data_IF_672154713227
#
_entry.id   IF_672154713227
#
_cell.length_a   1.000
_cell.length_b   1.000
_cell.length_c   1.000
_cell.angle_alpha   90.00
_cell.angle_beta   90.00
_cell.angle_gamma   90.00
#
_symmetry.space_group_name_H-M   'P 1'
#
loop_
_entity.id
_entity.type
_entity.pdbx_description
1 polymer ?
#
# COMPACT_ATOMS: atom_id res chain seq x y z
N UNK A 1 28.83 -47.18 6.52
CA UNK A 1 27.06 -47.35 6.99
C UNK A 1 26.52 -46.24 7.52
N UNK A 2 26.10 -45.15 6.62
CA UNK A 2 25.13 -44.08 7.21
C UNK A 2 24.59 -43.68 6.91
N UNK A 3 23.52 -44.15 7.68
CA UNK A 3 21.69 -44.14 7.65
C UNK A 3 21.50 -42.70 7.74
N UNK A 4 20.79 -41.85 6.29
CA UNK A 4 20.43 -40.79 6.38
C UNK A 4 18.70 -40.50 7.10
N UNK A 5 18.53 -40.84 8.24
CA UNK A 5 17.30 -40.03 9.09
C UNK A 5 16.67 -39.30 7.28
N UNK A 6 15.46 -40.21 7.30
CA UNK A 6 14.27 -40.01 6.30
C UNK A 6 13.40 -39.42 6.94
N UNK A 7 13.73 -38.43 8.19
CA UNK A 7 12.30 -38.41 9.51
C UNK A 7 12.32 -36.80 9.24
N UNK A 8 12.56 -35.97 7.95
CA UNK A 8 11.96 -34.60 7.80
C UNK A 8 11.90 -34.42 6.23
N UNK A 9 11.02 -35.25 5.74
CA UNK A 9 10.24 -35.09 4.12
C UNK A 9 8.96 -34.32 5.15
N UNK A 10 9.00 -33.01 4.77
CA UNK A 10 7.66 -32.18 4.84
C UNK A 10 6.65 -32.91 3.88
N UNK A 11 5.89 -33.63 4.53
CA UNK A 11 4.59 -34.86 3.57
C UNK A 11 3.96 -33.67 2.82
N UNK A 12 3.56 -33.36 1.79
CA UNK A 12 2.33 -32.91 1.24
C UNK A 12 1.38 -33.02 1.87
N UNK A 13 0.65 -31.74 2.34
CA UNK A 13 -0.88 -31.47 3.36
C UNK A 13 -1.91 -32.20 2.42
N UNK A 14 -1.89 -33.14 1.41
CA UNK A 14 -2.98 -33.59 0.17
C UNK A 14 -4.17 -34.10 1.68
N UNK A 15 -3.92 -34.62 3.06
CA UNK A 15 -5.23 -34.87 3.45
C UNK A 15 -5.91 -33.44 4.18
N UNK A 16 -4.77 -32.53 3.87
CA UNK A 16 -6.09 -31.05 4.52
C UNK A 16 -7.22 -31.21 3.90
N UNK A 17 -8.64 -30.98 5.15
CA UNK A 17 -9.76 -30.72 4.64
C UNK A 17 -9.51 -29.82 3.01
N UNK A 18 -8.82 -28.20 3.58
CA UNK A 18 -8.68 -27.59 2.05
C UNK A 18 -8.37 -28.01 0.89
N UNK A 19 -7.67 -29.34 1.07
CA UNK A 19 -7.26 -29.30 -0.16
C UNK A 19 -8.06 -30.97 -1.15
N UNK A 20 -8.88 -31.49 -0.38
CA UNK A 20 -10.09 -31.85 -0.39
C UNK A 20 -11.45 -31.46 -1.62
N UNK A 21 -11.30 -30.00 -0.75
CA UNK A 21 -12.15 -29.11 -2.13
C UNK A 21 -11.84 -28.90 -4.02
N UNK A 22 -12.56 -28.66 -4.67
CA UNK A 22 -12.05 -28.16 -6.43
C UNK A 22 -11.24 -26.82 -5.59
N UNK A 23 -11.12 -26.50 -6.70
CA UNK A 23 -9.85 -25.58 -6.76
C UNK A 23 -10.20 -24.48 -7.10
N UNK A 24 -11.30 -24.25 -7.65
CA UNK A 24 -12.77 -23.41 -7.67
C UNK A 24 -12.63 -22.61 -6.19
N UNK A 25 -13.09 -23.66 -5.40
CA UNK A 25 -13.60 -23.00 -3.88
C UNK A 25 -12.16 -22.50 -3.13
N UNK A 26 -11.02 -23.54 -3.79
CA UNK A 26 -9.74 -22.79 -2.75
C UNK A 26 -9.42 -21.50 -3.39
N UNK A 27 -9.63 -21.50 -4.58
CA UNK A 27 -9.56 -20.06 -4.82
C UNK A 27 -10.48 -18.88 -4.79
N UNK A 28 -11.38 -19.18 -4.10
CA UNK A 28 -12.21 -18.54 -3.86
C UNK A 28 -11.76 -18.07 -2.34
N UNK A 29 -11.28 -19.11 -1.36
CA UNK A 29 -11.03 -18.87 -0.07
C UNK A 29 -10.18 -18.11 0.47
N UNK A 30 -9.11 -18.36 -1.00
CA UNK A 30 -7.74 -17.52 -1.20
C UNK A 30 -8.20 -16.33 -1.13
N UNK A 31 -8.93 -15.55 -2.32
CA UNK A 31 -9.61 -14.26 -2.94
C UNK A 31 -10.03 -13.78 -1.00
N UNK A 32 -10.88 -14.71 -0.65
CA UNK A 32 -11.75 -13.74 0.63
C UNK A 32 -10.86 -13.43 1.87
N UNK A 33 -9.84 -14.65 1.68
CA UNK A 33 -8.84 -14.37 3.16
C UNK A 33 -8.14 -13.50 3.09
N UNK A 34 -7.74 -12.87 1.73
CA UNK A 34 -6.70 -12.06 0.95
C UNK A 34 -6.91 -10.62 0.78
N UNK A 35 -8.14 -10.82 0.40
CA UNK A 35 -8.67 -9.19 0.17
C UNK A 35 -9.18 -8.50 1.43
N UNK A 36 -8.50 -7.03 1.35
CA UNK A 36 -8.89 -6.49 2.25
C UNK A 36 -10.65 -5.80 2.53
N UNK A 37 -10.73 -6.48 4.03
CA UNK A 37 -12.28 -5.61 4.39
C UNK A 37 -12.56 -4.49 4.48
N UNK A 38 -11.58 -3.92 4.86
CA UNK A 38 -11.41 -2.19 4.89
C UNK A 38 -9.80 -1.65 3.87
N UNK A 39 -10.24 -0.08 3.85
CA UNK A 39 -9.27 0.20 3.68
C UNK A 39 -8.07 -0.14 4.19
N UNK A 40 -6.47 0.16 3.74
CA UNK A 40 -5.20 -0.25 4.14
C UNK A 40 -4.67 1.10 3.87
N UNK A 41 -4.64 1.74 5.46
CA UNK A 41 -3.83 2.78 5.30
C UNK A 41 -2.66 3.07 5.63
N UNK A 42 -1.60 3.82 4.90
CA UNK A 42 -0.50 3.89 5.11
C UNK A 42 0.39 2.44 4.88
N UNK A 43 0.70 1.79 4.01
CA UNK A 43 1.04 0.10 4.70
C UNK A 43 2.54 0.44 4.31
N UNK A 44 3.38 -0.22 5.19
CA UNK A 44 4.56 -0.23 5.61
C UNK A 44 4.80 -1.95 5.93
N UNK A 45 6.04 -1.49 4.98
CA UNK A 45 6.82 -3.08 5.07
C UNK A 45 7.78 -2.80 6.44
N UNK A 46 7.72 -1.88 7.29
CA UNK A 46 8.64 -2.01 8.40
C UNK A 46 7.73 -1.74 9.75
N UNK A 47 7.71 -2.28 10.78
CA UNK A 47 7.40 -2.88 12.12
C UNK A 47 8.16 -1.83 12.64
N UNK A 48 9.12 -0.92 12.76
CA UNK A 48 9.34 0.33 13.56
C UNK A 48 8.81 1.52 13.20
N UNK A 49 7.75 1.91 12.23
CA UNK A 49 7.05 2.78 12.16
C UNK A 49 5.98 2.71 12.95
N UNK A 50 5.70 4.16 14.38
CA UNK A 50 5.01 3.82 14.72
C UNK A 50 3.35 3.25 14.36
N UNK A 51 2.92 3.06 15.47
CA UNK A 51 0.81 2.31 14.98
C UNK A 51 0.18 3.53 14.45
N UNK A 52 0.73 4.84 14.87
CA UNK A 52 -0.32 5.83 15.28
C UNK A 52 -0.76 6.49 13.80
N UNK A 53 -0.44 6.01 12.66
CA UNK A 53 -0.90 6.32 11.21
C UNK A 53 -1.57 5.24 10.46
N UNK A 54 -0.85 3.93 10.86
CA UNK A 54 -1.38 2.75 9.95
C UNK A 54 -2.71 1.89 10.70
N UNK A 55 -3.41 1.83 9.80
CA UNK A 55 -4.50 1.22 9.46
C UNK A 55 -4.43 -0.20 8.81
N UNK A 56 -3.87 -1.20 9.02
CA UNK A 56 -3.70 -2.38 8.64
C UNK A 56 -5.07 -3.46 8.75
N UNK A 57 -5.97 -3.79 7.96
CA UNK A 57 -6.74 -4.69 8.41
C UNK A 57 -5.87 -6.04 8.67
N UNK A 58 -6.61 -6.79 9.50
CA UNK A 58 -6.22 -8.49 9.67
C UNK A 58 -6.31 -8.91 8.44
N UNK A 59 -5.07 -9.26 7.45
CA UNK A 59 -4.96 -10.06 6.09
C UNK A 59 -4.51 -11.41 6.52
N UNK A 60 -5.64 -12.52 5.71
CA UNK A 60 -4.95 -13.97 6.15
C UNK A 60 -4.03 -14.26 5.60
N UNK A 61 -2.91 -13.50 5.56
CA UNK A 61 -1.72 -13.82 4.84
C UNK A 61 -0.90 -14.64 5.11
N UNK A 62 -1.72 -14.80 6.80
CA UNK A 62 -0.46 -16.32 7.47
C UNK A 62 -0.98 -18.01 6.75
N UNK A 63 -2.50 -17.53 6.22
CA UNK A 63 -2.62 -18.83 5.48
C UNK A 63 -1.74 -19.14 4.08
N UNK A 64 -1.35 -18.11 3.56
CA UNK A 64 -0.03 -17.99 2.69
C UNK A 64 0.98 -18.37 2.88
N UNK A 65 1.69 -18.81 3.97
CA UNK A 65 2.85 -19.55 4.70
C UNK A 65 2.40 -20.67 5.30
N UNK A 66 1.23 -21.52 5.16
CA UNK A 66 1.09 -22.42 6.02
C UNK A 66 1.89 -23.88 5.40
N UNK A 67 1.52 -23.97 3.72
CA UNK A 67 2.35 -24.68 3.47
C UNK A 67 2.87 -24.46 1.37
N UNK A 68 3.75 -24.59 1.33
CA UNK A 68 3.87 -24.65 -0.19
C UNK A 68 2.78 -24.49 -1.41
N UNK A 69 2.18 -25.55 -1.00
CA UNK A 69 0.96 -25.97 -2.40
C UNK A 69 0.00 -24.63 -2.11
N UNK A 70 -0.54 -24.00 -0.96
CA UNK A 70 -1.71 -22.89 -0.79
C UNK A 70 -0.87 -21.84 -1.30
N UNK A 71 0.90 -21.24 -0.83
CA UNK A 71 1.60 -20.01 -1.40
C UNK A 71 1.81 -20.20 -3.39
N UNK A 72 1.86 -21.61 -3.70
CA UNK A 72 1.57 -21.41 -5.25
C UNK A 72 0.68 -21.36 -5.81
N UNK A 73 -0.32 -21.91 -5.16
CA UNK A 73 -2.09 -21.50 -5.69
C UNK A 73 -2.35 -20.35 -5.52
N UNK A 74 -2.58 -19.76 -4.33
CA UNK A 74 -2.85 -18.64 -3.81
C UNK A 74 -2.35 -17.14 -4.94
N UNK A 75 -3.50 -16.47 -5.84
CA UNK A 75 -2.76 -15.07 -6.56
C UNK A 75 -2.21 -14.35 -5.42
N UNK A 76 -0.82 -14.00 -5.31
CA UNK A 76 -0.32 -12.90 -4.60
C UNK A 76 -1.22 -11.68 -5.04
N UNK A 77 -0.84 -11.40 -6.17
CA UNK A 77 -1.62 -10.35 -7.17
C UNK A 77 -2.97 -9.85 -6.72
N UNK A 78 -3.73 -10.42 -5.76
CA UNK A 78 -5.36 -10.35 -5.40
C UNK A 78 -4.92 -9.04 -4.39
N UNK A 79 -4.15 -9.40 -3.75
CA UNK A 79 -4.14 -7.93 -2.45
C UNK A 79 -3.90 -6.82 -3.08
N UNK A 80 -3.24 -6.72 -3.64
CA UNK A 80 -2.80 -5.43 -4.85
C UNK A 80 -3.86 -5.16 -5.72
N UNK A 81 -4.68 -5.94 -6.33
CA UNK A 81 -5.28 -5.79 -7.32
C UNK A 81 -6.76 -5.15 -6.63
N UNK A 82 -7.24 -5.67 -5.38
CA UNK A 82 -8.30 -5.48 -5.07
C UNK A 82 -8.33 -4.14 -3.73
N UNK A 83 -6.92 -4.26 -3.16
CA UNK A 83 -6.70 -3.86 -1.59
C UNK A 83 -7.13 -2.29 -2.28
N UNK A 84 -7.22 -1.32 -1.28
CA UNK A 84 -8.01 0.07 -1.53
C UNK A 84 -6.68 0.47 -0.48
N UNK A 85 -5.57 1.36 -1.38
CA UNK A 85 -4.85 1.89 -0.69
C UNK A 85 -5.11 3.00 -0.41
N UNK A 86 -4.39 3.59 0.94
CA UNK A 86 -4.75 5.04 1.59
C UNK A 86 -3.40 5.39 1.62
N UNK A 87 -3.09 6.99 1.51
CA UNK A 87 -1.62 7.35 1.82
C UNK A 87 -2.22 8.84 2.39
N UNK A 88 -1.32 9.07 3.54
CA UNK A 88 -1.26 10.79 4.08
C UNK A 88 -0.63 11.33 3.78
N UNK A 89 0.67 11.08 3.87
CA UNK A 89 2.09 11.03 2.97
C UNK A 89 2.50 10.68 1.93
N UNK A 90 3.81 11.42 1.00
CA UNK A 90 4.56 11.10 -0.03
C UNK A 90 5.69 9.96 0.57
N UNK A 91 6.04 10.22 1.94
CA UNK A 91 6.93 9.09 2.59
C UNK A 91 6.56 7.96 2.32
N UNK A 92 4.84 7.70 3.12
CA UNK A 92 4.22 6.08 2.83
C UNK A 92 4.31 5.77 1.15
N UNK A 93 3.66 6.58 0.03
CA UNK A 93 3.96 5.95 -1.05
C UNK A 93 5.24 5.53 -1.38
N UNK A 94 5.71 6.52 -1.33
CA UNK A 94 7.59 6.17 -1.63
C UNK A 94 7.95 4.38 -1.35
N UNK A 95 7.73 4.38 0.04
CA UNK A 95 8.02 3.61 1.20
C UNK A 95 7.05 2.47 0.67
N UNK A 96 5.93 2.66 0.36
CA UNK A 96 5.34 1.19 0.16
C UNK A 96 5.40 0.50 -1.21
N UNK A 97 5.85 1.72 -2.33
CA UNK A 97 5.92 0.87 -3.84
C UNK A 97 7.83 1.35 -4.62
N UNK A 98 8.44 1.64 -3.41
CA UNK A 98 10.31 1.51 -3.56
C UNK A 98 10.29 -0.51 -2.95
N UNK A 99 9.56 -1.30 -2.64
CA UNK A 99 9.50 -2.53 -2.39
C UNK A 99 8.91 -3.32 -3.25
N UNK A 100 8.18 -2.92 -3.82
CA UNK A 100 7.15 -3.33 -4.90
C UNK A 100 7.93 -4.13 -5.84
N UNK A 101 8.06 -5.02 -6.85
CA UNK A 101 8.75 -5.28 -8.13
C UNK A 101 7.51 -4.50 -9.47
N UNK A 102 8.24 -4.27 -10.42
CA UNK A 102 7.71 -3.82 -11.66
C UNK A 102 6.20 -4.24 -11.61
N UNK A 103 6.42 -5.56 -11.68
CA UNK A 103 5.06 -6.33 -11.78
C UNK A 103 4.22 -6.13 -10.84
N UNK A 104 4.77 -6.17 -9.50
CA UNK A 104 3.50 -6.10 -8.65
C UNK A 104 3.25 -4.78 -8.71
N UNK A 105 3.76 -3.29 -9.02
CA UNK A 105 3.16 -2.14 -8.81
C UNK A 105 1.80 -2.45 -9.80
N UNK A 106 2.46 -2.80 -11.46
CA UNK A 106 1.25 -2.97 -11.91
C UNK A 106 0.16 -3.73 -11.87
N UNK A 107 0.10 -4.27 -10.41
CA UNK A 107 -1.15 -4.63 -10.10
C UNK A 107 -1.77 -3.42 -8.76
N UNK A 108 -1.38 -2.26 -8.75
CA UNK A 108 -2.34 -1.34 -7.90
C UNK A 108 -2.19 -0.72 -9.04
N UNK A 109 -3.73 -0.63 -9.48
CA UNK A 109 -4.93 0.12 -10.10
C UNK A 109 -4.97 1.48 -9.57
N UNK A 110 -5.73 1.43 -8.48
CA UNK A 110 -5.91 2.59 -7.43
C UNK A 110 -5.69 3.04 -6.69
N UNK A 111 -5.42 4.05 -6.10
CA UNK A 111 -5.28 4.58 -4.50
C UNK A 111 -6.51 5.97 -4.51
N UNK A 112 -6.23 6.20 -3.13
CA UNK A 112 -6.60 7.13 -2.30
C UNK A 112 -5.47 8.16 -1.61
N UNK A 113 -5.92 9.41 -2.13
CA UNK A 113 -4.46 10.48 -1.63
C UNK A 113 -5.39 11.08 -0.36
N UNK A 114 -5.18 10.60 1.07
CA UNK A 114 -6.25 11.73 2.01
C UNK A 114 -5.55 12.85 2.28
N UNK A 115 -6.05 13.95 2.58
CA UNK A 115 -5.42 15.13 2.39
C UNK A 115 -5.50 15.75 4.26
N UNK A 116 -5.71 14.65 4.81
CA UNK A 116 -6.18 15.23 6.28
C UNK A 116 -4.99 15.68 7.22
N UNK A 117 -4.01 15.28 6.44
CA UNK A 117 -2.53 15.54 7.26
C UNK A 117 -2.23 16.90 6.68
N UNK A 118 -2.45 17.21 5.85
CA UNK A 118 -2.16 17.97 5.04
C UNK A 118 -2.84 19.14 4.92
N UNK A 119 -4.37 19.14 5.59
CA UNK A 119 -5.23 20.44 6.24
C UNK A 119 -5.32 19.96 7.97
N UNK A 120 -4.46 19.42 8.15
CA UNK A 120 -4.45 19.32 9.68
C UNK A 120 -3.80 20.59 10.24
N UNK A 121 -4.12 21.89 10.58
CA UNK A 121 -3.85 23.08 11.41
C UNK A 121 -4.75 23.58 11.86
N UNK A 122 -4.51 23.91 12.82
CA UNK A 122 -5.71 24.90 13.74
C UNK A 122 -5.72 26.58 12.35
N UNK A 123 -6.65 27.28 12.40
CA UNK A 123 -6.54 28.19 11.51
C UNK A 123 -5.45 29.38 11.94
N UNK A 124 -5.42 29.59 13.37
CA UNK A 124 -4.97 30.38 13.74
C UNK A 124 -3.08 30.49 14.02
N UNK A 125 -2.71 29.20 13.95
CA UNK A 125 -1.58 28.35 14.14
C UNK A 125 -1.01 27.16 13.09
N UNK A 126 -1.10 27.37 11.44
CA UNK A 126 -0.58 26.76 10.79
C UNK A 126 0.59 25.93 11.20
N UNK A 127 0.58 25.04 11.25
CA UNK A 127 1.85 24.36 11.71
C UNK A 127 2.77 24.40 10.73
N UNK A 128 4.14 24.61 10.56
CA UNK A 128 4.70 24.93 9.56
C UNK A 128 4.91 23.29 8.87
N UNK A 129 4.16 21.98 9.70
CA UNK A 129 4.32 20.97 9.01
C UNK A 129 3.38 20.70 7.94
N UNK A 130 2.08 21.34 8.15
CA UNK A 130 0.93 21.00 7.49
C UNK A 130 1.15 21.47 5.94
N UNK A 131 1.45 22.71 6.27
CA UNK A 131 2.37 23.96 5.15
C UNK A 131 3.19 23.05 4.31
N UNK A 132 4.31 22.58 4.99
CA UNK A 132 5.28 21.03 4.16
C UNK A 132 4.44 20.25 3.93
N UNK A 133 3.53 19.52 4.22
CA UNK A 133 2.71 18.56 3.90
C UNK A 133 1.93 18.62 2.49
N UNK A 134 1.35 20.17 2.45
CA UNK A 134 0.80 20.48 1.21
C UNK A 134 1.49 20.95 0.29
N UNK A 135 2.52 21.15 0.27
CA UNK A 135 3.77 21.77 -0.70
C UNK A 135 4.61 20.55 -1.25
N UNK A 136 4.45 19.39 -0.31
CA UNK A 136 5.30 18.14 -1.05
C UNK A 136 4.13 17.63 -1.67
N UNK A 137 2.54 17.45 -1.35
CA UNK A 137 1.78 16.61 -2.13
C UNK A 137 1.65 17.75 -4.06
N UNK A 138 2.07 18.78 -3.38
CA UNK A 138 1.76 19.89 -4.56
C UNK A 138 3.18 19.65 -5.59
N UNK A 139 4.35 19.55 -5.24
CA UNK A 139 5.20 18.99 -5.98
C UNK A 139 5.08 17.64 -6.23
N UNK A 140 4.78 16.35 -5.73
CA UNK A 140 4.52 15.28 -6.17
C UNK A 140 3.14 14.71 -7.19
N UNK A 141 2.63 15.91 -7.49
CA UNK A 141 1.56 15.96 -8.59
C UNK A 141 2.15 16.89 -9.66
N UNK A 142 2.78 17.74 -9.38
CA UNK A 142 2.74 19.27 -10.61
C UNK A 142 4.35 19.19 -11.46
N UNK A 143 5.35 18.61 -9.91
CA UNK A 143 6.49 18.13 -10.58
C UNK A 143 6.76 17.67 -12.35
N UNK A 144 7.31 18.39 -13.07
CA UNK A 144 8.09 17.76 -14.50
C UNK A 144 9.90 17.55 -14.74
N UNK A 145 9.88 16.19 -14.74
CA UNK A 145 11.23 15.78 -14.40
C UNK A 145 12.06 16.80 -15.72
N UNK A 146 13.10 17.73 -14.59
CA UNK A 146 13.70 18.81 -15.48
C UNK A 146 13.40 20.24 -15.14
N UNK A 147 12.50 20.66 -14.47
CA UNK A 147 11.98 21.84 -13.89
C UNK A 147 12.44 22.70 -13.08
N UNK A 148 13.61 21.53 -12.19
CA UNK A 148 14.36 22.48 -11.33
C UNK A 148 15.37 23.36 -11.83
N UNK A 149 14.94 24.42 -11.38
CA UNK A 149 16.14 25.17 -11.20
C UNK A 149 17.25 24.78 -10.11
N UNK A 150 18.55 24.72 -10.05
CA UNK A 150 19.71 24.20 -9.16
C UNK A 150 19.45 24.92 -8.32
N UNK A 151 18.88 24.29 -7.03
CA UNK A 151 19.23 24.93 -5.86
C UNK A 151 17.92 24.62 -4.31
N UNK A 152 16.90 24.16 -4.91
CA UNK A 152 15.61 24.29 -3.65
C UNK A 152 14.81 22.99 -3.87
N UNK A 153 14.76 22.14 -2.57
CA UNK A 153 14.32 21.21 -2.13
C UNK A 153 13.48 20.53 -2.54
N UNK A 154 13.48 20.10 -4.34
CA UNK A 154 12.73 19.38 -4.70
C UNK A 154 13.50 18.53 -5.51
N UNK A 155 15.05 18.29 -4.95
CA UNK A 155 15.66 17.16 -5.79
C UNK A 155 15.40 15.80 -5.27
N UNK A 156 14.99 15.68 -3.86
CA UNK A 156 14.76 14.07 -2.91
C UNK A 156 13.32 13.75 -3.63
N UNK A 157 12.43 14.48 -3.74
CA UNK A 157 11.16 14.02 -4.14
C UNK A 157 10.76 13.29 -5.30
N UNK A 158 10.36 11.96 -5.38
CA UNK A 158 9.69 11.39 -6.91
C UNK A 158 8.59 11.94 -6.84
N UNK A 159 7.82 11.78 -8.28
CA UNK A 159 6.56 12.27 -8.96
C UNK A 159 6.21 11.19 -8.88
N UNK A 160 4.72 11.34 -8.85
CA UNK A 160 3.63 10.16 -9.14
C UNK A 160 3.66 9.54 -10.34
N UNK A 161 4.11 9.89 -11.38
CA UNK A 161 4.29 9.74 -12.76
C UNK A 161 5.32 8.22 -12.54
N UNK A 162 6.70 8.92 -11.39
CA UNK A 162 7.77 7.90 -11.48
C UNK A 162 7.48 6.57 -10.63
N UNK A 163 6.66 6.86 -9.46
CA UNK A 163 6.60 5.87 -8.97
C UNK A 163 5.18 5.06 -9.27
N UNK A 164 4.83 5.61 -10.01
CA UNK A 164 3.30 4.35 -10.42
C UNK A 164 2.94 4.46 -11.63
N UNK A 165 3.79 4.59 -12.23
CA UNK A 165 3.37 4.81 -14.03
C UNK A 165 2.09 3.85 -14.79
N UNK A 166 1.81 3.19 -13.71
CA UNK A 166 0.53 2.26 -14.18
C UNK A 166 -0.57 2.14 -13.77
N UNK A 167 -1.09 3.38 -13.03
CA UNK A 167 -1.90 3.67 -11.99
C UNK A 167 -3.54 4.21 -12.54
N UNK A 168 -4.11 3.75 -12.85
CA UNK A 168 -5.37 3.78 -13.56
C UNK A 168 -6.59 4.73 -12.80
N UNK A 169 -6.65 4.62 -11.48
CA UNK A 169 -7.66 5.53 -11.02
C UNK A 169 -6.51 5.94 -9.42
N UNK A 170 -6.96 7.42 -9.37
CA UNK A 170 -6.47 8.04 -8.39
C UNK A 170 -7.93 8.61 -7.54
N UNK A 171 -8.30 8.34 -6.32
CA UNK A 171 -8.92 9.44 -5.64
C UNK A 171 -8.24 10.20 -4.74
N UNK A 172 -8.53 11.91 -4.56
CA UNK A 172 -8.20 12.45 -3.73
C UNK A 172 -9.61 12.79 -2.40
N UNK A 173 -9.17 12.15 -1.03
CA UNK A 173 -10.34 12.53 -0.44
C UNK A 173 -9.57 13.78 0.41
N UNK A 174 -10.61 15.23 0.39
CA UNK A 174 -10.99 16.09 0.91
C UNK A 174 -11.93 16.19 2.09
N UNK A 175 -12.51 15.30 2.30
CA UNK A 175 -13.48 15.35 3.51
C UNK A 175 -12.99 15.98 5.08
N UNK A 176 -12.05 16.11 5.18
CA UNK A 176 -11.20 16.60 6.24
C UNK A 176 -11.32 18.00 5.73
N UNK A 177 -10.97 18.86 4.89
CA UNK A 177 -10.07 19.62 4.13
C UNK A 177 -11.55 20.95 4.75
N UNK A 178 -11.30 22.04 5.53
CA UNK A 178 -11.97 22.58 6.18
C UNK A 178 -12.24 23.79 5.46
N UNK A 179 -13.31 24.44 4.37
CA UNK A 179 -13.05 25.22 3.62
C UNK A 179 -13.20 26.85 3.88
N UNK A 180 -12.31 26.85 5.08
CA UNK A 180 -12.34 28.15 6.37
C UNK A 180 -11.73 29.32 4.98
N UNK A 181 -11.63 28.95 3.95
CA UNK A 181 -10.62 30.47 2.69
C UNK A 181 -11.61 30.39 1.63
N UNK A 182 -12.31 29.72 1.22
CA UNK A 182 -13.50 29.92 0.08
C UNK A 182 -13.85 31.75 0.58
N UNK A 183 -13.45 32.54 0.63
CA UNK A 183 -13.41 33.60 0.47
C UNK A 183 -14.90 34.12 0.39
N UNK A 184 -15.75 34.44 1.00
CA UNK A 184 -16.49 35.33 0.39
C UNK A 184 -16.32 36.50 -0.48
N UNK A 185 -16.82 35.89 -1.51
CA UNK A 185 -16.66 36.75 -3.07
C UNK A 185 -18.09 37.28 -2.79
#
# INVERSE_FOLDING_TARGET
MNDIRDEDRILPQANSPLFRLPGELRNWIYDLVITPSAPIVNPSWDTTTGPKHQQVPSLGVTLLRTCRAVYLEANESTLLKKGDFVFTRIAHIQAFFSRLSLSQRSNVDHITIDLREAASGDPASQSEESTTIANEWVHYFCCVQGAHMMGAWCADLSTLKNDIPHLRSICIDLTTWQPNYAGAR
#
